data_IF_437395804307
#
_entry.id   IF_437395804307
#
_cell.length_a   1.000
_cell.length_b   1.000
_cell.length_c   1.000
_cell.angle_alpha   90.00
_cell.angle_beta   90.00
_cell.angle_gamma   90.00
#
_symmetry.space_group_name_H-M   'P 1'
#
loop_
_entity.id
_entity.type
_entity.pdbx_description
1 polymer ?
#
# COMPACT_ATOMS: atom_id res chain seq x y z
N UNK A 1 1.32 28.70 15.70
CA UNK A 1 0.08 28.28 15.57
C UNK A 1 -0.59 28.13 17.01
N UNK A 2 -2.01 28.97 17.00
CA UNK A 2 -2.36 29.10 18.23
C UNK A 2 -3.90 27.55 18.66
N UNK A 3 -3.99 27.13 19.85
CA UNK A 3 -4.67 26.36 20.11
C UNK A 3 -6.88 26.69 19.29
N UNK A 4 -6.65 27.88 19.59
CA UNK A 4 -8.24 28.18 18.34
C UNK A 4 -7.89 28.08 16.75
N UNK A 5 -6.39 27.84 16.58
CA UNK A 5 -6.40 28.36 15.04
C UNK A 5 -6.41 26.41 14.80
N UNK A 6 -5.77 26.04 16.06
CA UNK A 6 -5.54 24.34 15.90
C UNK A 6 -7.28 23.78 15.71
N UNK A 7 -7.89 24.16 16.65
CA UNK A 7 -9.20 24.39 16.88
C UNK A 7 -10.26 24.10 15.57
N UNK A 8 -9.97 25.50 14.94
CA UNK A 8 -11.03 25.75 13.89
C UNK A 8 -10.43 25.39 12.39
N UNK A 9 -9.29 24.89 12.27
CA UNK A 9 -8.06 24.02 11.26
C UNK A 9 -9.11 22.27 11.40
N UNK A 10 -9.55 21.68 12.65
CA UNK A 10 -9.62 20.62 13.04
C UNK A 10 -11.05 20.88 12.43
N UNK A 11 -12.01 21.76 12.88
CA UNK A 11 -13.43 21.67 12.83
C UNK A 11 -13.71 21.96 11.31
N UNK A 12 -12.72 22.56 10.63
CA UNK A 12 -13.15 22.35 9.11
C UNK A 12 -12.88 21.26 8.49
N UNK A 13 -11.90 20.38 9.04
CA UNK A 13 -11.24 19.15 8.69
C UNK A 13 -12.59 18.12 8.77
N UNK A 14 -13.03 18.47 10.05
CA UNK A 14 -14.04 17.18 10.57
C UNK A 14 -15.49 17.76 9.83
N UNK A 15 -15.54 18.79 9.52
CA UNK A 15 -17.18 19.37 8.11
C UNK A 15 -16.40 18.89 7.48
N UNK A 16 -15.72 18.85 6.41
CA UNK A 16 -15.46 18.69 4.88
C UNK A 16 -16.45 17.25 4.44
N UNK A 17 -17.43 17.27 3.63
CA UNK A 17 -18.10 16.83 3.23
C UNK A 17 -17.68 15.71 1.66
N UNK A 18 -16.58 16.41 0.67
CA UNK A 18 -16.25 15.38 0.16
C UNK A 18 -14.69 15.69 -0.07
N UNK A 19 -13.67 15.07 -0.49
CA UNK A 19 -12.21 14.59 -0.59
C UNK A 19 -11.79 15.96 -1.34
N UNK A 20 -12.48 16.79 -2.26
CA UNK A 20 -11.67 18.22 -2.82
C UNK A 20 -12.07 19.05 -1.16
N UNK A 21 -13.52 18.94 -0.56
CA UNK A 21 -13.34 19.98 0.72
C UNK A 21 -12.29 19.86 1.10
N UNK A 22 -12.27 18.59 1.64
CA UNK A 22 -11.11 18.07 2.76
C UNK A 22 -9.80 18.87 2.40
N UNK A 23 -9.22 18.69 1.38
CA UNK A 23 -8.13 19.32 0.60
C UNK A 23 -8.20 20.36 0.83
N UNK A 24 -9.49 21.10 0.32
CA UNK A 24 -9.06 22.60 0.63
C UNK A 24 -9.26 23.23 2.43
N UNK A 25 -9.96 22.11 3.11
CA UNK A 25 -10.02 22.33 4.28
C UNK A 25 -8.50 22.68 4.95
N UNK A 26 -8.18 21.29 4.54
CA UNK A 26 -6.56 20.59 5.11
C UNK A 26 -5.09 21.84 4.75
N UNK A 27 -5.21 22.17 3.37
CA UNK A 27 -4.40 22.84 3.01
C UNK A 27 -4.65 24.61 3.24
N UNK A 28 -6.10 24.91 2.18
CA UNK A 28 -6.20 26.39 2.40
C UNK A 28 -5.71 26.73 4.09
N UNK A 29 -6.27 25.70 4.56
CA UNK A 29 -7.27 26.49 5.97
C UNK A 29 -5.46 26.68 6.53
N UNK A 30 -4.91 25.69 7.10
CA UNK A 30 -3.58 25.55 7.38
C UNK A 30 -2.28 26.58 6.73
N UNK A 31 -2.34 26.76 5.66
CA UNK A 31 -1.94 27.95 4.72
C UNK A 31 -2.52 29.60 5.05
N UNK A 32 -3.66 29.51 5.24
CA UNK A 32 -4.23 30.77 5.39
C UNK A 32 -4.11 30.78 7.01
N UNK A 33 -4.18 30.36 7.72
CA UNK A 33 -3.44 30.61 9.30
C UNK A 33 -1.91 30.82 9.55
N UNK A 34 -1.00 30.27 8.57
CA UNK A 34 0.49 30.39 8.47
C UNK A 34 0.65 31.67 7.98
N UNK A 35 -0.17 32.33 7.06
CA UNK A 35 -0.09 33.73 6.35
C UNK A 35 -0.87 34.68 7.19
N UNK A 36 -2.06 34.55 7.89
CA UNK A 36 -2.46 35.49 8.95
C UNK A 36 -1.41 36.73 9.08
N UNK A 37 -0.98 36.56 10.02
CA UNK A 37 0.21 37.42 10.62
C UNK A 37 0.93 38.27 9.23
N UNK A 38 0.80 37.76 7.98
CA UNK A 38 1.37 38.72 6.94
C UNK A 38 -0.03 39.18 6.07
N UNK A 39 -0.77 39.21 6.72
CA UNK A 39 -2.04 39.74 5.94
C UNK A 39 -2.17 39.58 4.60
N UNK A 40 -1.63 38.33 4.09
CA UNK A 40 -1.84 37.18 3.05
C UNK A 40 -2.78 36.07 3.64
N UNK A 41 -3.31 35.23 1.63
CA UNK A 41 -4.26 34.03 2.32
C UNK A 41 -3.72 33.26 1.30
N UNK A 42 -4.15 31.72 1.44
CA UNK A 42 -4.06 31.13 -0.14
C UNK A 42 -3.62 31.15 -1.47
N UNK A 43 -5.49 31.92 -1.26
CA UNK A 43 -5.22 32.62 -2.52
C UNK A 43 -4.56 34.29 -3.37
N UNK A 44 -3.98 34.29 -2.45
CA UNK A 44 -3.41 35.55 -2.74
C UNK A 44 -1.73 34.86 -3.77
N UNK A 45 -2.19 33.45 -4.06
CA UNK A 45 -0.84 32.59 -4.69
C UNK A 45 -1.42 31.54 -5.94
N UNK A 46 -0.77 32.26 -7.74
CA UNK A 46 -1.79 31.48 -8.24
C UNK A 46 -0.88 30.72 -9.13
N UNK A 47 -0.96 30.52 -10.52
CA UNK A 47 -0.17 29.57 -11.05
C UNK A 47 1.38 30.07 -11.44
N UNK A 48 1.30 31.27 -11.61
CA UNK A 48 2.58 32.36 -11.74
C UNK A 48 3.23 32.78 -10.05
N UNK A 49 3.06 32.53 -9.30
CA UNK A 49 3.49 32.86 -8.33
C UNK A 49 2.92 31.66 -7.14
N UNK A 50 3.37 30.78 -7.16
CA UNK A 50 3.70 29.34 -6.40
C UNK A 50 3.56 29.71 -5.29
N UNK A 51 2.69 29.16 -4.13
CA UNK A 51 3.37 29.00 -2.86
C UNK A 51 4.72 28.09 -2.43
N UNK A 52 5.17 28.23 -1.64
CA UNK A 52 6.34 27.15 -1.25
C UNK A 52 6.07 26.98 -0.27
N UNK A 53 5.37 25.22 -0.16
CA UNK A 53 5.58 24.96 1.30
C UNK A 53 6.61 24.66 2.34
N UNK A 54 7.94 24.73 1.30
CA UNK A 54 9.16 24.51 1.85
C UNK A 54 9.68 25.54 2.11
N UNK A 55 8.77 26.61 2.99
CA UNK A 55 9.33 27.70 3.28
C UNK A 55 9.08 28.14 4.42
N UNK A 56 7.68 27.34 4.69
CA UNK A 56 6.83 27.04 6.21
C UNK A 56 7.49 26.02 7.30
N UNK A 57 7.06 26.48 8.14
CA UNK A 57 7.68 25.32 9.06
C UNK A 57 6.77 25.50 10.42
N UNK A 58 5.87 23.84 10.86
CA UNK A 58 5.57 23.99 12.22
C UNK A 58 5.61 23.37 13.10
N UNK A 59 5.46 22.98 14.16
CA UNK A 59 5.85 22.15 15.42
C UNK A 59 5.76 20.68 14.87
N UNK A 60 6.42 19.43 15.11
CA UNK A 60 5.90 18.10 14.42
C UNK A 60 4.62 17.48 15.34
N UNK A 61 4.66 17.85 16.29
CA UNK A 61 3.49 17.55 17.29
C UNK A 61 2.13 18.03 16.68
N UNK A 62 1.95 19.01 16.40
CA UNK A 62 0.86 20.00 15.60
C UNK A 62 0.83 19.53 14.24
N UNK A 63 2.01 19.06 13.24
CA UNK A 63 1.94 18.50 12.37
C UNK A 63 1.20 16.85 12.43
N UNK A 64 1.31 15.97 13.44
CA UNK A 64 0.75 14.64 13.44
C UNK A 64 -0.21 15.00 13.76
N UNK A 65 -0.54 15.79 14.57
CA UNK A 65 -2.37 16.04 15.14
C UNK A 65 -3.32 16.18 14.15
N UNK A 66 -2.87 17.33 13.37
CA UNK A 66 -3.73 17.73 11.89
C UNK A 66 -3.60 16.65 11.01
N UNK A 67 -2.22 15.77 10.43
CA UNK A 67 -2.26 15.14 9.73
C UNK A 67 -3.04 14.08 10.12
N UNK A 68 -2.95 13.70 11.61
CA UNK A 68 -4.31 12.67 11.90
C UNK A 68 -5.42 12.67 11.74
N UNK A 69 -6.09 14.15 12.36
CA UNK A 69 -7.37 14.51 11.94
C UNK A 69 -7.52 14.43 10.24
N UNK A 70 -6.99 15.00 9.47
CA UNK A 70 -7.02 14.89 8.32
C UNK A 70 -7.11 13.37 7.65
N UNK A 71 -6.55 12.28 7.68
CA UNK A 71 -6.40 11.08 7.33
C UNK A 71 -8.01 10.36 7.80
N UNK A 72 -8.11 10.69 9.47
CA UNK A 72 -9.01 10.00 9.80
C UNK A 72 -9.96 10.44 9.64
N UNK A 73 -10.39 11.66 8.81
CA UNK A 73 -11.63 12.18 7.97
C UNK A 73 -11.75 11.51 6.83
N UNK A 74 -10.39 11.52 6.10
CA UNK A 74 -10.16 10.72 4.94
C UNK A 74 -10.57 9.50 4.91
N UNK A 75 -10.76 8.63 6.08
CA UNK A 75 -11.18 6.86 6.03
C UNK A 75 -12.25 6.69 5.16
N UNK A 76 -13.38 7.93 5.28
CA UNK A 76 -14.76 7.56 4.59
C UNK A 76 -14.97 7.15 3.64
N UNK A 77 -14.05 7.73 2.69
CA UNK A 77 -13.79 7.90 1.50
C UNK A 77 -12.57 6.69 1.07
N UNK A 78 -12.24 5.99 2.33
CA UNK A 78 -10.96 5.12 2.46
C UNK A 78 -10.09 5.82 1.86
N UNK A 79 -9.51 7.33 1.79
CA UNK A 79 -8.52 7.66 1.12
C UNK A 79 -7.70 8.16 1.96
N UNK A 80 -7.40 7.48 3.30
CA UNK A 80 -6.38 8.44 4.51
C UNK A 80 -5.15 7.79 4.00
N UNK A 81 -4.78 6.53 3.28
CA UNK A 81 -3.26 6.30 3.48
C UNK A 81 -2.88 7.18 2.08
N UNK A 82 -3.23 7.89 0.94
CA UNK A 82 -3.26 8.13 -0.15
C UNK A 82 -2.94 9.69 -0.15
N UNK A 83 -4.00 10.25 1.02
CA UNK A 83 -3.82 11.52 1.33
C UNK A 83 -2.89 12.13 2.44
N UNK A 84 -2.45 11.16 3.10
CA UNK A 84 -0.86 10.98 4.12
C UNK A 84 0.47 11.05 3.45
N UNK A 85 0.03 10.12 2.29
CA UNK A 85 1.43 10.34 1.24
C UNK A 85 1.20 12.16 0.70
N UNK A 86 0.58 11.94 0.33
CA UNK A 86 0.09 13.60 -0.24
C UNK A 86 0.65 14.66 0.20
N UNK A 87 0.04 14.64 1.66
CA UNK A 87 0.06 15.86 2.72
C UNK A 87 1.61 15.79 2.97
N UNK A 88 2.47 14.55 3.22
CA UNK A 88 3.88 15.25 2.91
C UNK A 88 4.44 16.11 1.83
N UNK A 89 3.55 15.96 0.39
CA UNK A 89 4.79 16.70 -0.24
C UNK A 89 4.18 18.24 -0.67
N UNK A 90 2.52 18.64 -0.20
CA UNK A 90 1.85 19.62 -0.29
C UNK A 90 1.83 20.33 1.18
N UNK A 91 1.83 20.14 2.52
CA UNK A 91 2.33 20.41 3.65
C UNK A 91 3.90 20.91 4.21
N UNK A 92 3.80 22.53 5.03
CA UNK A 92 4.92 22.86 5.90
C UNK A 92 5.64 21.70 6.23
N UNK A 93 7.11 22.08 6.35
CA UNK A 93 8.16 21.05 6.91
C UNK A 93 7.85 21.10 8.18
N UNK A 94 8.41 20.27 9.34
CA UNK A 94 8.48 20.06 10.40
C UNK A 94 9.02 20.59 11.31
N UNK A 95 9.41 21.05 12.56
CA UNK A 95 10.08 21.25 13.35
C UNK A 95 9.74 20.60 14.82
N UNK A 96 11.05 20.04 15.47
CA UNK A 96 11.05 19.55 17.11
C UNK A 96 11.07 21.23 17.97
N UNK A 97 9.65 21.17 18.81
CA UNK A 97 9.65 21.93 19.63
C UNK A 97 8.74 21.40 20.92
N UNK A 98 9.78 21.55 21.96
CA UNK A 98 9.10 20.55 23.32
C UNK A 98 8.69 21.24 24.04
N UNK A 99 8.42 23.07 23.81
CA UNK A 99 7.40 23.76 24.83
C UNK A 99 6.05 23.57 24.32
N UNK A 100 6.30 22.91 23.10
CA UNK A 100 4.76 22.99 22.18
C UNK A 100 3.49 21.64 22.67
N UNK A 101 2.64 21.99 23.48
CA UNK A 101 2.08 20.44 24.21
C UNK A 101 1.09 19.92 22.98
N UNK A 102 0.79 18.88 22.79
CA UNK A 102 -0.29 18.21 21.98
C UNK A 102 -1.48 18.76 22.14
N UNK A 103 -2.23 18.81 20.85
CA UNK A 103 -3.45 19.54 20.74
C UNK A 103 -4.13 18.27 21.03
N UNK A 104 -4.97 18.42 21.55
CA UNK A 104 -6.19 17.94 22.06
C UNK A 104 -7.12 18.03 21.17
N UNK A 105 -7.21 17.01 20.05
CA UNK A 105 -8.34 16.79 19.08
C UNK A 105 -8.99 15.21 19.91
N UNK A 106 -10.78 15.72 19.06
CA UNK A 106 -11.05 14.72 19.05
C UNK A 106 -11.17 13.64 17.62
N UNK A 107 -10.33 12.99 18.11
CA UNK A 107 -10.69 11.65 16.43
C UNK A 107 -11.89 11.27 16.70
N UNK A 108 -12.75 11.41 15.84
CA UNK A 108 -14.32 10.30 15.34
C UNK A 108 -13.72 9.36 14.65
N UNK A 109 -13.88 8.31 14.81
CA UNK A 109 -13.89 7.14 13.71
C UNK A 109 -14.83 7.41 12.62
N UNK A 110 -14.33 7.73 11.61
CA UNK A 110 -15.23 8.12 10.38
C UNK A 110 -15.20 6.95 8.77
N UNK A 111 -14.90 5.99 9.95
CA UNK A 111 -14.60 4.25 8.81
C UNK A 111 -16.08 4.30 8.42
N UNK A 112 -16.74 3.23 6.91
CA UNK A 112 -17.60 3.45 6.70
C UNK A 112 -18.43 2.05 7.27
N UNK A 113 -19.48 2.35 8.12
CA UNK A 113 -20.32 1.32 8.87
C UNK A 113 -20.54 -0.01 8.30
N UNK A 114 -20.44 -0.25 6.98
CA UNK A 114 -20.69 -0.97 5.88
C UNK A 114 -19.11 -1.15 5.23
N UNK A 115 -18.89 -2.64 4.70
CA UNK A 115 -18.01 -2.97 3.64
C UNK A 115 -18.70 -3.72 2.75
N UNK A 116 -18.43 -3.52 1.49
CA UNK A 116 -18.74 -4.50 0.48
C UNK A 116 -17.43 -5.53 -0.44
N UNK A 117 -17.73 -6.30 -0.72
CA UNK A 117 -16.74 -7.24 -1.48
C UNK A 117 -16.95 -7.91 -2.42
N UNK A 118 -17.71 -7.25 -3.70
CA UNK A 118 -18.05 -8.24 -4.54
C UNK A 118 -17.12 -9.10 -5.07
N UNK A 119 -16.96 -10.44 -4.75
CA UNK A 119 -16.67 -11.87 -5.42
C UNK A 119 -17.02 -11.89 -6.72
N UNK A 120 -16.36 -11.74 -7.99
CA UNK A 120 -16.96 -12.27 -9.00
C UNK A 120 -16.77 -13.97 -8.62
N UNK A 121 -17.65 -15.17 -9.95
CA UNK A 121 -17.56 -16.58 -10.01
C UNK A 121 -16.22 -16.68 -10.32
N UNK A 122 -15.00 -16.30 -11.17
CA UNK A 122 -14.30 -16.44 -11.84
C UNK A 122 -13.47 -15.94 -10.69
N UNK A 123 -13.35 -15.63 -9.97
CA UNK A 123 -12.41 -15.07 -8.92
C UNK A 123 -12.55 -16.25 -7.42
N UNK A 124 -13.80 -16.25 -7.19
CA UNK A 124 -14.08 -17.38 -5.79
C UNK A 124 -13.14 -18.57 -6.79
N UNK A 125 -13.60 -19.12 -7.81
CA UNK A 125 -13.12 -20.41 -8.16
C UNK A 125 -11.14 -20.21 -8.19
N UNK A 126 -10.89 -19.42 -8.50
CA UNK A 126 -9.41 -18.90 -8.63
C UNK A 126 -8.90 -18.78 -7.00
N UNK A 127 -9.48 -18.48 -6.14
CA UNK A 127 -8.98 -18.75 -4.74
C UNK A 127 -9.12 -19.48 -4.46
N UNK A 128 -9.99 -20.36 -5.02
CA UNK A 128 -9.71 -21.91 -4.47
C UNK A 128 -8.94 -22.39 -4.91
N UNK A 129 -7.93 -22.44 -6.40
CA UNK A 129 -7.12 -22.69 -6.75
C UNK A 129 -5.40 -22.07 -5.81
N UNK A 130 -5.84 -21.09 -5.76
CA UNK A 130 -4.63 -20.61 -4.50
C UNK A 130 -4.12 -21.56 -3.47
N UNK A 131 -5.63 -21.99 -3.03
CA UNK A 131 -5.91 -22.59 -2.01
C UNK A 131 -5.54 -24.37 -1.72
N UNK A 132 -6.25 -24.80 -3.10
CA UNK A 132 -5.11 -25.80 -3.80
C UNK A 132 -3.68 -25.81 -3.81
N UNK A 133 -3.15 -24.63 -4.65
CA UNK A 133 -1.98 -24.83 -4.58
C UNK A 133 -1.03 -24.50 -3.32
N UNK A 134 -1.48 -24.04 -2.55
CA UNK A 134 -1.07 -24.00 -1.07
C UNK A 134 -0.98 -25.67 -0.55
N UNK A 135 -2.18 -25.62 -0.74
CA UNK A 135 -2.54 -27.51 -0.02
C UNK A 135 -0.90 -28.51 -0.77
N UNK A 136 -0.68 -28.19 -2.41
CA UNK A 136 0.23 -29.06 -2.89
C UNK A 136 1.23 -28.94 -2.37
N UNK A 137 1.77 -27.56 -2.29
CA UNK A 137 3.13 -27.27 -1.50
C UNK A 137 2.96 -27.84 0.19
N UNK A 138 2.07 -27.73 0.39
CA UNK A 138 2.35 -28.17 1.80
C UNK A 138 2.73 -29.82 1.58
N UNK A 139 1.97 -31.12 1.24
CA UNK A 139 1.53 -32.12 0.90
C UNK A 139 3.29 -32.67 0.53
N UNK A 140 3.73 -31.72 -0.77
CA UNK A 140 5.24 -32.08 -1.34
C UNK A 140 6.87 -31.79 -0.53
N UNK A 141 6.44 -30.77 -0.10
CA UNK A 141 7.60 -30.05 0.95
C UNK A 141 7.12 -30.37 2.13
N UNK A 142 6.28 -30.51 3.16
CA UNK A 142 6.25 -30.54 4.38
C UNK A 142 5.17 -28.93 4.81
N UNK A 143 4.56 -29.10 6.06
CA UNK A 143 3.63 -27.97 6.12
C UNK A 143 4.95 -26.89 7.28
N UNK A 144 5.93 -26.93 7.50
CA UNK A 144 7.09 -26.81 8.20
C UNK A 144 8.12 -26.21 7.01
N UNK A 145 8.09 -26.55 6.33
CA UNK A 145 8.94 -25.90 5.16
C UNK A 145 9.06 -24.11 4.70
N UNK A 146 10.05 -23.71 4.35
CA UNK A 146 9.99 -22.39 3.78
C UNK A 146 9.14 -22.56 2.82
N UNK A 147 9.05 -23.04 1.50
CA UNK A 147 8.23 -23.14 0.34
C UNK A 147 6.59 -22.93 0.55
N UNK A 148 6.58 -23.81 1.75
CA UNK A 148 4.99 -23.52 2.15
C UNK A 148 5.04 -22.36 2.71
N UNK A 149 5.53 -21.85 3.46
CA UNK A 149 5.06 -20.90 4.73
C UNK A 149 5.35 -20.07 4.28
N UNK A 150 6.10 -19.16 3.52
CA UNK A 150 6.06 -17.66 2.96
C UNK A 150 5.64 -17.85 1.78
N UNK A 151 4.93 -18.70 0.69
CA UNK A 151 3.80 -19.09 0.05
C UNK A 151 2.30 -18.49 0.88
N UNK A 152 2.44 -19.37 2.37
CA UNK A 152 0.82 -19.01 2.89
C UNK A 152 0.84 -18.00 3.54
N UNK A 153 2.47 -17.15 3.88
CA UNK A 153 2.11 -16.02 4.64
C UNK A 153 1.45 -14.77 3.81
N UNK A 154 1.98 -14.77 2.22
CA UNK A 154 2.11 -14.07 1.50
C UNK A 154 0.65 -14.07 0.96
N UNK A 155 -0.07 -15.01 0.58
CA UNK A 155 -1.28 -15.51 0.30
C UNK A 155 -2.31 -15.01 1.50
N UNK A 156 -1.93 -15.60 2.81
CA UNK A 156 -2.92 -14.63 3.67
C UNK A 156 -2.79 -13.01 4.03
N UNK A 157 -1.86 -12.66 3.87
CA UNK A 157 -1.60 -11.11 3.86
C UNK A 157 -2.73 -10.34 2.75
N UNK A 158 -2.21 -11.19 1.35
CA UNK A 158 -3.63 -10.52 0.76
C UNK A 158 -4.92 -10.33 0.82
N UNK A 159 -5.06 -11.91 1.57
CA UNK A 159 -6.79 -12.27 1.87
C UNK A 159 -7.27 -11.21 2.71
N UNK A 160 -6.40 -11.00 4.27
CA UNK A 160 -6.50 -10.05 5.22
C UNK A 160 -6.75 -8.77 4.79
N UNK A 161 -6.04 -7.98 3.56
CA UNK A 161 -5.93 -6.72 3.12
C UNK A 161 -7.45 -6.85 2.15
N UNK A 162 -7.53 -7.40 1.46
CA UNK A 162 -8.70 -7.81 1.00
C UNK A 162 -10.32 -7.37 2.09
N UNK A 163 -9.97 -7.88 3.06
CA UNK A 163 -10.99 -7.40 4.33
C UNK A 163 -10.88 -6.29 4.67
N UNK A 164 -9.66 -5.78 4.36
CA UNK A 164 -9.61 -4.46 5.61
C UNK A 164 -9.81 -3.04 4.54
N UNK A 165 -10.27 -2.49 5.67
CA UNK A 165 -11.11 -1.25 4.61
C UNK A 165 -10.13 -0.07 4.70
N UNK A 166 -8.92 -0.54 4.35
CA UNK A 166 -7.75 0.50 4.01
C UNK A 166 -7.84 0.89 2.65
N UNK A 167 -8.39 0.00 1.81
CA UNK A 167 -8.34 0.28 -0.02
C UNK A 167 -9.68 0.81 -0.39
N UNK A 168 -10.38 0.92 0.34
CA UNK A 168 -12.27 0.90 -0.33
C UNK A 168 -13.03 1.04 0.71
N UNK A 169 -14.42 1.35 0.32
CA UNK A 169 -15.72 1.38 0.87
C UNK A 169 -16.46 -0.35 0.37
N UNK A 170 -16.24 -0.06 -1.09
CA UNK A 170 -16.74 -1.10 -2.66
C UNK A 170 -15.22 -1.60 -2.94
N UNK A 171 -15.58 -3.07 -2.54
CA UNK A 171 -14.09 -3.56 -3.19
C UNK A 171 -14.75 -4.75 -4.56
N UNK A 172 -14.17 -4.72 -5.93
CA UNK A 172 -14.61 -5.91 -6.48
C UNK A 172 -13.11 -6.64 -6.83
N UNK A 173 -13.94 -7.72 -6.72
CA UNK A 173 -12.99 -8.62 -7.42
C UNK A 173 -12.65 -9.75 -8.23
N UNK A 174 -11.54 -9.78 -9.05
CA UNK A 174 -11.87 -10.73 -10.72
C UNK A 174 -10.85 -11.28 -10.65
N UNK A 175 -11.10 -12.14 -11.46
CA UNK A 175 -9.74 -13.22 -12.28
C UNK A 175 -9.22 -12.07 -13.28
N UNK A 176 -7.43 -11.81 -12.80
CA UNK A 176 -6.81 -11.78 -13.64
C UNK A 176 -5.99 -13.03 -14.38
N UNK A 177 -5.66 -13.89 -13.88
CA UNK A 177 -5.08 -14.87 -14.04
C UNK A 177 -4.85 -16.39 -13.50
N UNK A 178 -4.06 -17.23 -14.04
CA UNK A 178 -3.62 -18.49 -12.86
C UNK A 178 -2.86 -18.10 -11.76
N UNK A 179 -3.49 -18.15 -10.69
CA UNK A 179 -3.27 -18.16 -9.40
C UNK A 179 -2.80 -16.56 -8.49
N UNK A 180 -4.03 -15.76 -9.77
CA UNK A 180 -4.08 -14.50 -9.70
C UNK A 180 -5.24 -13.34 -9.95
N UNK A 181 -5.26 -12.58 -9.34
CA UNK A 181 -6.71 -11.50 -8.79
C UNK A 181 -6.27 -10.28 -9.36
N UNK A 182 -7.39 -9.37 -9.58
CA UNK A 182 -7.37 -8.25 -10.17
C UNK A 182 -8.60 -7.29 -8.93
N UNK A 183 -8.16 -6.89 -8.34
CA UNK A 183 -8.71 -5.96 -7.08
C UNK A 183 -9.20 -4.35 -7.38
N UNK A 184 -10.57 -4.37 -7.73
CA UNK A 184 -10.52 -2.97 -7.87
C UNK A 184 -11.35 -2.49 -6.98
N UNK A 185 -10.62 -1.55 -6.13
CA UNK A 185 -11.88 -0.63 -4.88
C UNK A 185 -11.74 0.82 -5.51
N UNK A 186 -12.33 1.83 -4.43
CA UNK A 186 -12.98 3.14 -5.09
C UNK A 186 -11.86 3.94 -5.18
N UNK A 187 -10.79 3.85 -5.13
CA UNK A 187 -9.37 4.62 -5.45
C UNK A 187 -8.24 4.19 -5.72
N UNK A 188 -8.24 2.94 -5.73
CA UNK A 188 -7.06 1.64 -6.40
C UNK A 188 -7.63 0.77 -7.04
N UNK A 189 -7.08 0.56 -7.57
CA UNK A 189 -6.41 -0.92 -8.35
C UNK A 189 -5.36 -1.61 -9.00
N UNK A 190 -5.39 -3.35 -8.26
CA UNK A 190 -4.37 -3.42 -7.99
C UNK A 190 -4.66 -4.90 -8.23
N UNK A 191 -3.36 -5.78 -8.69
CA UNK A 191 -3.08 -7.37 -9.16
C UNK A 191 -2.57 -7.51 -8.21
N UNK A 192 -3.23 -9.04 -7.85
CA UNK A 192 -2.61 -9.77 -6.65
C UNK A 192 -2.08 -11.01 -7.38
N UNK A 193 -0.71 -11.07 -7.80
CA UNK A 193 -0.31 -12.15 -8.92
C UNK A 193 0.92 -13.00 -7.46
N UNK A 194 0.72 -14.32 -8.58
CA UNK A 194 1.66 -15.14 -7.73
C UNK A 194 2.87 -15.38 -8.67
N UNK A 195 3.89 -15.40 -7.80
CA UNK A 195 5.18 -15.26 -8.73
C UNK A 195 5.77 -16.22 -8.14
N UNK A 196 6.18 -17.56 -9.19
CA UNK A 196 6.71 -18.83 -9.11
C UNK A 196 8.62 -18.70 -9.08
N UNK A 197 8.70 -19.08 -7.78
CA UNK A 197 10.59 -19.20 -7.53
C UNK A 197 10.91 -19.54 -9.57
N UNK A 198 11.89 -19.04 -9.31
CA UNK A 198 13.49 -19.34 -10.47
C UNK A 198 13.79 -20.14 -9.99
N UNK A 199 14.07 -21.84 -10.62
CA UNK A 199 14.62 -22.70 -10.12
C UNK A 199 16.47 -22.28 -10.31
N UNK A 200 17.15 -22.39 -9.60
CA UNK A 200 18.70 -22.11 -9.49
C UNK A 200 18.88 -23.15 -9.19
N UNK A 201 20.80 -23.02 -9.94
CA UNK A 201 21.44 -24.51 -9.74
C UNK A 201 22.02 -24.17 -8.24
N UNK A 202 22.17 -25.65 -7.71
CA UNK A 202 22.35 -26.08 -6.14
C UNK A 202 23.78 -25.34 -5.81
N UNK A 203 24.53 -25.80 -7.23
CA UNK A 203 26.04 -25.67 -7.24
C UNK A 203 26.24 -24.10 -7.02
N UNK A 204 27.08 -23.70 -5.65
CA UNK A 204 27.48 -22.23 -5.99
C UNK A 204 28.01 -21.91 -6.76
N UNK A 205 29.17 -22.53 -7.09
CA UNK A 205 29.92 -22.00 -8.46
C UNK A 205 28.69 -21.47 -9.47
N UNK A 206 27.92 -22.07 -9.61
CA UNK A 206 26.92 -22.28 -10.82
C UNK A 206 25.73 -20.94 -10.63
N UNK A 207 25.35 -20.25 -11.80
CA UNK A 207 24.31 -19.25 -11.18
C UNK A 207 23.31 -19.82 -12.28
N UNK A 208 23.23 -20.49 -12.94
CA UNK A 208 22.55 -20.94 -14.27
C UNK A 208 21.22 -20.82 -13.41
N UNK A 209 19.72 -20.58 -13.95
CA UNK A 209 18.96 -20.49 -14.05
C UNK A 209 17.87 -21.58 -14.58
N UNK A 210 16.84 -22.15 -14.14
CA UNK A 210 16.01 -22.62 -15.18
C UNK A 210 14.34 -22.70 -15.58
N UNK A 211 14.61 -22.69 -16.45
CA UNK A 211 12.98 -22.23 -17.15
C UNK A 211 12.12 -23.32 -16.65
N UNK A 212 10.81 -23.29 -16.57
CA UNK A 212 9.95 -24.22 -16.54
C UNK A 212 9.32 -25.61 -17.47
N UNK A 213 10.41 -25.19 -18.37
CA UNK A 213 10.41 -26.46 -19.69
C UNK A 213 11.35 -27.18 -19.51
N UNK A 214 12.09 -27.35 -18.35
CA UNK A 214 13.82 -27.84 -17.74
C UNK A 214 14.87 -27.73 -18.93
N UNK A 215 14.83 -25.87 -19.41
CA UNK A 215 15.88 -25.63 -20.28
C UNK A 215 16.77 -24.48 -19.35
N UNK A 216 18.14 -24.93 -19.04
CA UNK A 216 18.99 -24.26 -18.29
C UNK A 216 19.43 -22.93 -19.09
N UNK A 217 19.13 -21.73 -18.70
CA UNK A 217 20.11 -20.57 -19.22
C UNK A 217 21.02 -20.11 -17.70
N UNK A 218 22.36 -20.36 -18.61
CA UNK A 218 23.54 -19.61 -18.28
C UNK A 218 23.84 -18.52 -18.05
N UNK A 219 24.41 -17.96 -17.36
CA UNK A 219 24.64 -16.55 -17.30
C UNK A 219 25.66 -15.71 -17.86
N UNK A 220 26.64 -17.04 -18.74
CA UNK A 220 27.75 -16.66 -19.29
C UNK A 220 27.77 -17.44 -20.55
N UNK A 221 28.17 -17.30 -21.14
CA UNK A 221 28.48 -18.91 -22.76
C UNK A 221 29.55 -19.41 -22.15
N UNK A 222 30.63 -19.42 -21.39
CA UNK A 222 31.60 -20.16 -21.10
C UNK A 222 31.43 -20.80 -19.52
N UNK A 223 30.17 -21.14 -18.87
CA UNK A 223 30.36 -21.64 -17.49
C UNK A 223 30.32 -23.34 -17.80
N UNK A 224 31.54 -23.99 -16.86
CA UNK A 224 31.73 -24.90 -17.06
C UNK A 224 30.83 -26.28 -16.93
N UNK A 225 29.48 -25.92 -16.72
CA UNK A 225 28.96 -26.74 -15.73
C UNK A 225 28.11 -27.62 -17.25
N UNK A 226 28.28 -28.84 -17.42
CA UNK A 226 27.08 -29.35 -18.59
C UNK A 226 25.88 -29.03 -18.64
N UNK A 227 25.15 -28.84 -19.08
CA UNK A 227 24.09 -29.17 -19.20
C UNK A 227 22.90 -30.49 -18.29
N UNK A 228 23.48 -31.33 -18.40
CA UNK A 228 23.22 -32.58 -17.69
C UNK A 228 23.58 -32.93 -15.86
N UNK A 229 23.96 -31.62 -15.73
CA UNK A 229 24.95 -31.63 -14.25
C UNK A 229 24.40 -30.44 -13.07
N UNK A 230 23.28 -30.20 -13.96
CA UNK A 230 22.86 -29.17 -12.98
C UNK A 230 21.79 -29.43 -12.01
N UNK A 231 21.77 -29.87 -10.94
CA UNK A 231 20.73 -29.94 -9.92
C UNK A 231 19.77 -28.85 -9.40
N UNK A 232 18.73 -28.78 -9.98
CA UNK A 232 18.02 -27.45 -9.13
C UNK A 232 17.56 -27.12 -8.03
N UNK A 233 17.26 -26.12 -7.94
CA UNK A 233 17.24 -25.56 -5.84
C UNK A 233 15.52 -27.04 -5.83
N UNK A 234 14.92 -26.72 -6.81
CA UNK A 234 13.45 -27.71 -6.45
C UNK A 234 13.13 -28.58 -7.59
N UNK A 235 12.29 -29.75 -7.50
CA UNK A 235 12.36 -30.67 -8.86
C UNK A 235 11.58 -30.01 -9.60
N UNK A 236 11.36 -30.87 -10.94
CA UNK A 236 10.78 -30.33 -12.05
C UNK A 236 9.19 -30.72 -11.95
N UNK A 237 9.00 -31.67 -11.29
CA UNK A 237 7.77 -32.56 -10.92
C UNK A 237 7.21 -31.83 -9.87
N UNK A 238 7.92 -31.02 -8.92
CA UNK A 238 7.14 -30.38 -7.77
C UNK A 238 6.08 -29.59 -8.38
N UNK A 239 5.36 -28.95 -7.29
CA UNK A 239 4.54 -27.98 -7.34
C UNK A 239 5.78 -26.81 -7.28
N UNK A 240 5.08 -25.51 -8.22
CA UNK A 240 6.05 -24.79 -8.07
C UNK A 240 5.79 -23.50 -6.71
N UNK A 241 7.53 -23.74 -5.83
CA UNK A 241 7.34 -22.73 -5.01
C UNK A 241 7.28 -21.35 -5.58
N UNK A 242 6.43 -20.27 -4.60
CA UNK A 242 6.36 -19.12 -4.84
C UNK A 242 5.88 -17.97 -4.06
N UNK A 243 5.75 -16.69 -4.06
CA UNK A 243 4.41 -15.86 -3.17
C UNK A 243 3.78 -14.65 -3.68
N UNK A 244 2.96 -14.73 -3.16
CA UNK A 244 1.97 -13.73 -3.87
C UNK A 244 2.44 -11.78 -3.89
N UNK A 245 2.41 -11.43 -5.04
CA UNK A 245 2.64 -9.93 -4.67
C UNK A 245 1.59 -9.15 -5.01
N UNK A 246 1.63 -7.81 -4.55
CA UNK A 246 0.80 -6.67 -4.79
C UNK A 246 1.63 -6.19 -6.32
N UNK A 247 0.86 -5.11 -7.04
CA UNK A 247 1.07 -4.72 -7.71
C UNK A 247 0.02 -3.53 -8.56
N UNK A 248 0.27 -2.22 -8.31
CA UNK A 248 -0.66 -1.04 -8.57
C UNK A 248 -0.40 -0.68 -9.51
#
# INVERSE_FOLDING_TARGET
MTDTEIGALAEGIANATSMPELLSAAVRGLFDTLLADHGRRFDDFDHDHPLDPRHFAIPSIQWQALAGAVTSRADQWSAATTIGLELVNIWPSTFDDPAVPEPQLTVIDHRPHQFHIHVSRDAADEIAKCEDHLSSLADYYGRTSTHYLDAMRSWHALLVGLFATRHGTDTTVTRDGRLSLLVNCDHLTYAAVFHGWHRKCTDPACHATASNDGSWRKPYDNAPILDHAHTPSHPFDAPQPGDWSFHS
#
